data_IF_622473993898
#
_entry.id   IF_622473993898
#
_cell.length_a   1.000
_cell.length_b   1.000
_cell.length_c   1.000
_cell.angle_alpha   90.00
_cell.angle_beta   90.00
_cell.angle_gamma   90.00
#
_symmetry.space_group_name_H-M   'P 1'
#
loop_
_entity.id
_entity.type
_entity.pdbx_description
1 polymer ?
#
# COMPACT_ATOMS: atom_id res chain seq x y z
N UNK A 1 66.47 -8.81 9.51
CA UNK A 1 67.48 -7.35 8.70
C UNK A 1 67.54 -6.65 9.56
N UNK A 2 68.17 -6.22 10.15
CA UNK A 2 69.09 -5.05 10.75
C UNK A 2 68.51 -3.93 10.69
N UNK A 3 68.65 -3.45 12.17
CA UNK A 3 69.86 -3.04 13.11
C UNK A 3 69.53 -1.73 13.51
N UNK A 4 69.54 -1.21 14.94
CA UNK A 4 70.15 -1.14 16.15
C UNK A 4 70.95 -0.05 16.07
N UNK A 5 71.10 0.92 17.33
CA UNK A 5 71.93 1.44 17.45
C UNK A 5 70.87 2.66 18.99
N UNK A 6 70.87 2.83 20.09
CA UNK A 6 71.59 1.95 21.34
C UNK A 6 73.07 2.99 21.31
N UNK A 7 72.79 4.37 22.21
CA UNK A 7 74.04 4.84 23.30
C UNK A 7 73.31 5.76 23.94
N UNK A 8 73.55 6.09 25.14
CA UNK A 8 73.93 5.64 26.61
C UNK A 8 74.96 7.00 26.78
N UNK A 9 75.10 7.23 27.77
CA UNK A 9 76.32 7.59 28.61
C UNK A 9 75.67 9.15 29.04
N UNK A 10 75.55 8.87 30.53
CA UNK A 10 76.42 8.97 31.87
C UNK A 10 76.45 10.60 32.47
N UNK A 11 75.98 10.15 33.95
CA UNK A 11 76.27 11.26 35.18
C UNK A 11 77.92 11.31 34.90
N UNK A 12 78.38 12.51 36.26
CA UNK A 12 77.59 12.97 37.39
C UNK A 12 78.29 14.07 37.76
N UNK A 13 78.72 14.21 38.92
CA UNK A 13 79.33 15.35 39.64
C UNK A 13 77.89 16.42 40.85
N UNK A 14 78.21 16.51 41.83
CA UNK A 14 78.99 16.46 42.99
C UNK A 14 80.07 17.47 43.47
N UNK A 15 79.79 18.30 44.52
CA UNK A 15 80.73 18.80 44.98
C UNK A 15 79.87 19.79 46.10
N UNK A 16 79.51 20.22 47.08
CA UNK A 16 80.35 20.39 48.09
C UNK A 16 80.60 21.68 48.63
N UNK A 17 79.89 22.01 49.74
CA UNK A 17 80.68 23.23 50.77
C UNK A 17 81.10 24.32 50.53
N UNK A 18 80.40 25.22 51.63
CA UNK A 18 81.39 25.59 52.77
C UNK A 18 80.74 27.07 53.65
N UNK A 19 79.55 26.53 54.60
CA UNK A 19 79.81 27.16 55.74
C UNK A 19 81.23 28.70 56.05
N UNK A 20 80.46 29.78 56.74
CA UNK A 20 81.35 30.86 57.60
C UNK A 20 80.45 31.27 58.55
N UNK A 21 80.35 31.33 59.38
CA UNK A 21 79.75 31.78 60.45
C UNK A 21 80.67 33.37 61.03
N UNK A 22 79.88 34.15 61.06
CA UNK A 22 80.37 35.43 61.66
C UNK A 22 79.47 36.27 62.70
N UNK A 23 79.24 35.74 63.76
CA UNK A 23 78.94 36.68 65.03
C UNK A 23 79.93 38.22 65.35
N UNK A 24 78.45 39.41 65.86
CA UNK A 24 79.09 39.89 66.85
C UNK A 24 78.32 41.21 66.88
N UNK A 25 77.27 40.81 67.56
CA UNK A 25 77.28 42.00 68.71
C UNK A 25 77.20 43.64 68.24
N UNK A 26 75.62 43.52 69.95
CA UNK A 26 75.41 45.17 70.59
C UNK A 26 74.60 46.40 69.81
N UNK A 27 73.98 46.59 69.64
CA UNK A 27 73.26 47.95 70.17
C UNK A 27 72.06 47.79 70.97
N UNK A 28 71.53 47.97 72.09
CA UNK A 28 69.98 48.13 72.66
C UNK A 28 69.57 49.14 72.12
N UNK A 29 68.95 49.73 71.28
CA UNK A 29 67.88 50.98 71.79
C UNK A 29 66.49 50.69 71.83
N UNK A 30 66.41 50.60 72.94
CA UNK A 30 64.65 50.38 73.76
C UNK A 30 63.88 51.65 72.82
N UNK A 31 63.12 51.21 71.59
CA UNK A 31 62.10 51.82 71.41
C UNK A 31 61.11 51.04 71.68
N UNK A 32 60.28 52.03 72.83
CA UNK A 32 59.13 51.83 73.13
C UNK A 32 57.67 52.04 71.60
N UNK A 33 57.58 50.26 71.35
CA UNK A 33 56.73 50.48 70.88
C UNK A 33 55.15 50.44 71.05
N UNK A 34 54.85 51.66 70.59
CA UNK A 34 53.53 51.98 70.81
C UNK A 34 52.45 50.63 70.32
N UNK A 35 51.50 50.31 70.70
CA UNK A 35 50.61 48.94 70.21
C UNK A 35 50.21 49.57 69.24
N UNK A 36 50.70 49.15 67.77
CA UNK A 36 49.83 48.99 66.56
C UNK A 36 48.49 48.37 66.92
N UNK A 37 47.54 49.31 67.02
CA UNK A 37 46.10 48.81 66.96
C UNK A 37 46.07 48.13 65.29
N UNK A 38 46.27 46.83 64.89
CA UNK A 38 46.10 45.93 64.07
C UNK A 38 44.48 46.04 63.83
N UNK A 39 44.36 46.92 62.85
CA UNK A 39 43.09 47.00 61.87
C UNK A 39 42.34 45.93 61.62
N UNK A 40 41.40 45.33 62.41
CA UNK A 40 40.61 44.04 62.00
C UNK A 40 40.28 44.08 60.61
N UNK A 41 41.01 43.50 59.90
CA UNK A 41 40.73 43.26 58.89
C UNK A 41 39.29 42.98 58.09
N UNK A 42 38.53 43.33 57.29
CA UNK A 42 37.34 43.67 57.36
C UNK A 42 36.66 42.01 56.96
N UNK A 43 35.67 42.28 57.66
CA UNK A 43 35.12 40.69 57.77
C UNK A 43 34.22 40.96 56.04
N UNK A 44 34.63 39.63 55.52
CA UNK A 44 34.31 39.87 54.15
C UNK A 44 32.50 39.84 54.08
N UNK A 45 32.04 40.69 52.99
CA UNK A 45 30.40 40.38 52.98
C UNK A 45 29.71 39.31 52.57
N UNK A 46 28.84 37.95 53.14
CA UNK A 46 28.54 37.37 52.92
C UNK A 46 27.73 37.76 51.50
N UNK A 47 27.72 36.26 50.66
CA UNK A 47 27.25 36.13 49.13
C UNK A 47 26.23 35.17 48.94
N UNK A 48 25.39 35.29 48.64
CA UNK A 48 23.98 34.31 48.12
C UNK A 48 24.20 34.11 46.62
N UNK A 49 24.07 32.88 45.96
CA UNK A 49 24.59 32.13 44.59
C UNK A 49 22.63 31.70 44.23
N UNK A 50 21.77 32.25 43.51
CA UNK A 50 20.89 31.54 43.18
C UNK A 50 21.22 30.79 41.39
N UNK A 51 20.75 29.58 41.58
CA UNK A 51 20.90 28.88 40.21
C UNK A 51 19.43 28.54 39.42
N UNK A 52 19.56 28.84 38.44
CA UNK A 52 18.04 28.07 37.83
C UNK A 52 18.61 27.29 36.67
N UNK A 53 18.22 25.55 36.38
CA UNK A 53 18.39 24.82 35.71
C UNK A 53 16.96 25.13 34.51
N UNK A 54 17.13 24.57 33.50
CA UNK A 54 15.58 24.43 32.75
C UNK A 54 15.48 22.81 32.92
N UNK A 55 13.86 22.66 32.74
CA UNK A 55 13.32 21.52 33.19
C UNK A 55 13.02 21.22 31.50
N UNK A 56 12.91 19.94 31.37
CA UNK A 56 12.55 19.06 30.47
C UNK A 56 13.96 19.15 29.08
N UNK A 57 14.71 19.26 29.79
CA UNK A 57 16.31 18.64 29.03
C UNK A 57 16.08 17.29 28.46
N UNK A 58 17.02 17.36 27.15
CA UNK A 58 16.78 15.88 26.64
C UNK A 58 18.42 15.87 26.08
N UNK A 59 18.55 14.02 26.43
CA UNK A 59 19.93 13.97 25.61
C UNK A 59 20.23 14.43 24.70
N UNK A 60 21.72 14.47 24.74
CA UNK A 60 22.44 15.42 23.34
C UNK A 60 21.93 16.91 23.09
N UNK A 61 21.46 17.37 23.97
CA UNK A 61 20.87 19.06 23.50
C UNK A 61 21.77 19.75 24.65
N UNK A 62 21.70 21.26 24.09
CA UNK A 62 22.59 21.66 25.04
C UNK A 62 22.12 21.98 25.99
N UNK A 63 22.78 22.60 27.04
CA UNK A 63 21.62 22.83 28.37
C UNK A 63 22.39 24.33 28.50
N UNK A 64 21.58 25.66 28.87
CA UNK A 64 22.15 26.69 29.70
C UNK A 64 21.62 26.79 30.99
N UNK A 65 22.55 26.94 31.74
CA UNK A 65 22.54 26.97 33.21
C UNK A 65 22.55 28.62 33.31
N UNK A 66 21.98 29.38 34.31
CA UNK A 66 21.82 30.74 35.12
C UNK A 66 22.01 30.66 36.31
N UNK A 67 23.20 31.60 36.30
CA UNK A 67 23.84 31.82 37.98
C UNK A 67 23.48 33.16 38.49
N UNK A 68 22.99 33.63 39.51
CA UNK A 68 23.07 35.28 39.93
C UNK A 68 23.70 35.34 41.14
N UNK A 69 24.67 35.75 40.94
CA UNK A 69 25.39 36.19 42.33
C UNK A 69 24.71 38.09 43.08
N UNK A 70 24.35 37.60 44.51
CA UNK A 70 24.22 38.68 45.31
C UNK A 70 25.05 39.08 46.69
N UNK A 71 25.13 39.90 47.17
CA UNK A 71 25.66 40.09 48.45
C UNK A 71 24.72 39.87 49.27
N UNK A 72 24.68 40.04 50.57
CA UNK A 72 23.40 39.75 51.49
C UNK A 72 22.69 40.53 51.83
N UNK A 73 22.70 41.98 51.03
CA UNK A 73 21.82 43.26 50.99
C UNK A 73 20.61 42.70 50.36
N UNK A 74 20.85 41.81 48.87
CA UNK A 74 20.38 41.63 47.75
C UNK A 74 20.48 42.10 46.28
N UNK A 75 21.60 43.09 46.44
CA UNK A 75 22.39 43.75 45.57
C UNK A 75 23.18 42.51 44.61
N UNK A 76 23.27 42.91 43.23
CA UNK A 76 23.76 42.25 42.59
C UNK A 76 25.22 42.68 41.74
N UNK A 77 25.93 41.55 41.68
CA UNK A 77 27.32 41.54 41.74
C UNK A 77 28.37 41.57 40.35
N UNK A 78 28.20 42.39 39.41
CA UNK A 78 28.96 42.10 38.52
C UNK A 78 30.25 41.82 38.73
N UNK A 79 30.84 41.15 37.21
CA UNK A 79 32.49 41.17 37.02
C UNK A 79 32.72 39.96 38.32
N UNK A 80 32.26 39.48 39.06
CA UNK A 80 32.49 38.25 39.57
C UNK A 80 33.03 37.12 38.82
N UNK A 81 34.00 36.15 39.14
CA UNK A 81 33.96 35.23 38.76
C UNK A 81 33.19 33.88 39.39
N UNK A 82 32.11 32.95 38.70
CA UNK A 82 31.26 31.85 39.28
C UNK A 82 32.01 30.80 38.16
N UNK A 83 32.08 29.77 38.85
CA UNK A 83 32.69 28.17 38.57
C UNK A 83 31.50 27.21 38.48
N UNK A 84 31.17 27.03 37.20
CA UNK A 84 30.66 25.63 37.26
C UNK A 84 31.21 24.37 37.22
N UNK A 85 30.24 23.56 37.88
CA UNK A 85 30.74 21.63 37.80
C UNK A 85 29.46 21.28 37.78
N UNK A 86 30.33 20.09 37.05
CA UNK A 86 29.12 18.94 37.22
C UNK A 86 29.73 17.28 37.92
N UNK A 87 28.94 16.96 38.60
CA UNK A 87 29.79 15.63 39.39
C UNK A 87 30.84 16.39 39.98
N UNK A 88 31.28 16.66 40.39
CA UNK A 88 32.38 17.04 41.05
C UNK A 88 33.26 17.66 40.12
N UNK A 89 33.32 17.36 38.74
CA UNK A 89 34.87 17.74 37.38
C UNK A 89 34.14 19.39 37.02
N UNK A 90 35.15 20.28 37.45
CA UNK A 90 35.14 21.60 36.85
C UNK A 90 34.76 21.89 35.59
N UNK A 91 33.76 22.35 35.18
CA UNK A 91 33.52 22.34 33.64
C UNK A 91 33.76 23.74 32.75
N UNK A 92 33.18 25.01 33.59
CA UNK A 92 33.72 26.09 33.03
C UNK A 92 33.38 27.33 34.34
N UNK A 93 34.57 28.27 33.67
CA UNK A 93 34.22 29.47 34.84
C UNK A 93 33.60 30.73 33.74
N UNK A 94 32.78 31.35 34.22
CA UNK A 94 32.15 32.85 33.91
C UNK A 94 31.97 33.61 34.40
N UNK A 95 32.25 35.20 34.44
CA UNK A 95 31.81 36.30 35.28
C UNK A 95 30.50 36.87 34.94
N UNK A 96 30.20 36.99 35.59
CA UNK A 96 28.91 37.74 35.91
C UNK A 96 28.64 39.02 35.13
N UNK A 97 27.60 39.53 34.79
CA UNK A 97 27.28 40.56 34.07
C UNK A 97 26.95 41.56 34.90
N UNK A 98 26.42 42.71 34.35
CA UNK A 98 25.86 44.11 34.68
C UNK A 98 24.33 43.52 35.92
N UNK A 99 23.87 42.52 35.26
CA UNK A 99 22.84 42.06 36.17
C UNK A 99 23.25 41.20 37.45
N UNK A 100 24.48 41.07 37.73
CA UNK A 100 25.21 39.87 38.35
C UNK A 100 24.37 38.01 37.77
N UNK A 101 24.41 38.51 36.64
CA UNK A 101 24.20 36.88 35.75
C UNK A 101 25.13 36.46 35.21
N UNK A 102 25.89 35.03 35.62
CA UNK A 102 26.53 34.33 34.79
C UNK A 102 25.67 33.18 33.86
N UNK A 103 26.14 33.17 32.60
CA UNK A 103 25.27 31.85 32.26
C UNK A 103 26.26 30.68 31.38
N UNK A 104 26.24 29.91 31.69
CA UNK A 104 26.88 28.33 31.44
C UNK A 104 26.01 27.54 30.67
N UNK A 105 27.11 27.44 29.09
CA UNK A 105 26.47 26.29 28.28
C UNK A 105 27.51 24.62 28.73
N UNK A 106 26.57 23.55 28.49
CA UNK A 106 26.57 22.17 29.10
C UNK A 106 26.62 21.74 27.55
N UNK A 107 27.42 21.52 27.13
CA UNK A 107 27.38 20.72 25.90
C UNK A 107 26.77 19.35 26.26
N UNK A 108 25.61 18.98 24.81
CA UNK A 108 24.73 18.06 24.99
C UNK A 108 25.62 16.59 25.30
N UNK A 109 27.40 16.42 24.19
CA UNK A 109 28.31 14.99 24.68
C UNK A 109 28.67 15.10 25.78
N UNK A 110 28.21 15.75 27.35
CA UNK A 110 29.20 15.80 28.50
C UNK A 110 27.54 15.28 29.61
N UNK A 111 26.38 15.17 28.64
CA UNK A 111 25.22 14.68 29.16
C UNK A 111 24.90 13.63 28.57
N UNK A 112 25.51 12.17 28.59
CA UNK A 112 25.31 11.52 27.79
C UNK A 112 24.45 9.87 28.23
N UNK A 113 23.80 10.34 29.82
CA UNK A 113 22.84 9.75 30.45
C UNK A 113 21.43 10.73 30.66
N UNK A 114 20.48 9.54 30.38
CA UNK A 114 19.27 10.58 31.01
C UNK A 114 19.28 9.84 32.26
N UNK A 115 19.74 10.60 33.21
CA UNK A 115 19.67 10.74 34.60
C UNK A 115 19.74 11.99 35.16
N UNK A 116 19.59 12.86 36.55
CA UNK A 116 19.76 13.64 37.45
C UNK A 116 21.17 13.87 37.35
N UNK A 117 21.85 14.95 37.18
CA UNK A 117 23.24 15.64 37.06
C UNK A 117 23.01 16.46 38.37
N UNK A 118 24.08 16.35 39.37
CA UNK A 118 24.43 17.21 40.45
C UNK A 118 25.31 18.58 39.78
N UNK A 119 24.60 19.59 39.64
CA UNK A 119 25.79 20.82 39.38
C UNK A 119 26.20 21.64 40.83
N UNK A 120 27.01 21.95 40.68
CA UNK A 120 27.51 23.11 41.75
C UNK A 120 28.29 24.60 41.15
N UNK A 121 27.66 25.10 41.60
CA UNK A 121 28.21 26.66 41.40
C UNK A 121 28.64 26.66 42.63
N UNK A 122 30.14 28.01 42.08
CA UNK A 122 30.92 28.08 43.38
C UNK A 122 31.36 29.50 43.05
N UNK A 123 31.57 30.30 43.76
CA UNK A 123 31.78 32.03 43.76
C UNK A 123 33.02 31.76 45.40
N UNK A 124 34.22 31.64 44.80
CA UNK A 124 35.83 31.59 45.79
C UNK A 124 35.80 32.75 46.57
N UNK A 125 34.76 33.90 46.30
CA UNK A 125 35.06 35.26 46.94
C UNK A 125 36.39 36.23 46.33
N UNK A 126 36.12 37.23 46.11
CA UNK A 126 36.70 38.45 45.91
C UNK A 126 36.30 39.84 46.51
N UNK A 127 37.16 41.03 46.79
CA UNK A 127 37.08 42.40 47.25
C UNK A 127 36.39 42.61 48.21
N UNK A 128 36.68 41.80 49.67
CA UNK A 128 35.64 42.06 49.94
C UNK A 128 34.42 41.20 50.21
N UNK A 129 34.27 40.03 49.36
CA UNK A 129 32.97 39.05 49.55
C UNK A 129 33.22 37.80 49.99
N UNK A 130 32.59 37.40 50.95
CA UNK A 130 32.77 35.92 51.06
C UNK A 130 32.23 34.74 50.37
N UNK A 131 32.99 33.72 49.87
CA UNK A 131 32.42 32.22 49.00
C UNK A 131 31.82 32.32 49.62
N UNK A 132 30.80 31.86 48.39
CA UNK A 132 29.33 31.01 48.58
C UNK A 132 29.48 29.78 47.26
N UNK A 133 28.64 28.72 47.91
CA UNK A 133 28.23 27.84 46.58
C UNK A 133 26.86 27.46 46.34
N UNK A 134 26.30 27.01 45.50
CA UNK A 134 25.02 26.28 45.02
C UNK A 134 24.95 25.09 44.54
N UNK A 135 23.65 23.99 45.04
CA UNK A 135 23.57 22.73 44.33
C UNK A 135 22.33 22.59 44.04
N UNK A 136 22.37 22.36 42.23
CA UNK A 136 21.11 21.99 41.73
C UNK A 136 21.36 20.79 41.29
N UNK A 137 20.19 20.21 40.98
CA UNK A 137 19.74 19.22 39.91
C UNK A 137 19.12 19.28 38.93
N UNK A 138 20.45 18.84 37.53
CA UNK A 138 19.63 19.02 36.28
C UNK A 138 19.03 17.74 35.97
N UNK A 139 18.13 17.54 35.75
CA UNK A 139 17.46 16.26 35.07
C UNK A 139 17.42 15.87 33.54
N UNK A 140 18.07 15.17 32.91
CA UNK A 140 17.95 14.64 30.99
C UNK A 140 17.56 13.77 31.05
N UNK A 141 16.39 14.30 30.41
CA UNK A 141 15.18 12.79 29.70
C UNK A 141 15.70 12.28 28.60
N UNK A 142 15.22 11.07 28.06
CA UNK A 142 15.73 10.17 27.35
C UNK A 142 15.88 11.02 26.00
N UNK A 143 16.16 10.20 25.07
CA UNK A 143 16.39 10.73 23.51
C UNK A 143 15.53 10.02 23.14
N UNK A 144 14.18 11.02 22.42
CA UNK A 144 13.28 9.78 21.70
C UNK A 144 13.92 9.85 20.13
N UNK A 145 14.02 8.29 19.46
CA UNK A 145 14.07 8.29 18.23
C UNK A 145 12.79 7.51 17.78
N UNK A 146 12.78 8.55 16.56
CA UNK A 146 11.13 8.48 16.03
C UNK A 146 11.80 7.31 14.77
N UNK A 147 10.93 6.69 14.44
CA UNK A 147 10.79 5.49 13.07
C UNK A 147 9.75 5.97 12.18
N UNK A 148 9.46 6.48 11.09
CA UNK A 148 8.37 6.60 10.36
C UNK A 148 8.04 6.33 9.28
N UNK A 149 7.36 5.29 9.05
CA UNK A 149 6.93 4.41 8.14
C UNK A 149 6.49 4.92 6.84
N UNK A 150 6.71 4.83 5.72
CA UNK A 150 6.30 5.28 3.99
C UNK A 150 5.85 4.40 3.36
N UNK A 151 4.78 3.66 3.00
CA UNK A 151 3.49 4.76 3.67
C UNK A 151 3.40 4.47 5.06
N UNK A 152 2.48 5.42 5.57
CA UNK A 152 2.57 4.95 7.03
C UNK A 152 1.24 3.81 7.00
N UNK A 153 2.33 2.91 8.22
CA UNK A 153 1.34 1.88 8.64
C UNK A 153 1.68 1.47 9.78
N UNK A 154 0.23 0.89 10.65
CA UNK A 154 0.56 0.62 11.97
C UNK A 154 0.49 -0.77 12.25
N UNK A 155 0.95 -0.47 13.20
CA UNK A 155 1.60 -1.85 14.16
C UNK A 155 2.91 -2.72 13.74
N UNK A 156 3.75 -1.94 12.85
CA UNK A 156 5.47 -2.31 12.61
C UNK A 156 5.99 -2.45 14.08
N UNK A 157 6.48 -3.38 14.29
CA UNK A 157 7.28 -3.11 15.87
C UNK A 157 8.98 -2.77 15.26
N UNK A 158 9.41 -1.78 16.04
CA UNK A 158 10.86 -1.41 16.01
C UNK A 158 11.52 -1.84 17.19
N UNK A 159 12.87 -2.49 16.93
CA UNK A 159 13.80 -2.39 18.44
C UNK A 159 14.83 -1.88 18.18
N UNK A 160 15.56 -1.30 18.93
CA UNK A 160 16.62 0.27 19.01
C UNK A 160 17.10 -0.68 20.55
N UNK A 161 18.20 -1.30 20.83
CA UNK A 161 18.66 -1.91 21.85
C UNK A 161 17.67 -2.64 22.99
N UNK A 162 17.39 -2.29 24.12
CA UNK A 162 16.48 -2.45 24.77
C UNK A 162 14.87 -2.32 24.33
N UNK A 163 14.95 -1.19 24.05
CA UNK A 163 13.60 -0.34 23.74
C UNK A 163 12.94 -0.79 22.29
N UNK A 164 11.51 -1.12 22.48
CA UNK A 164 10.92 -1.30 21.42
C UNK A 164 9.27 -0.80 21.65
N UNK A 165 9.05 -0.33 20.41
CA UNK A 165 7.89 0.12 20.11
C UNK A 165 7.24 -0.23 18.86
N UNK A 166 5.75 -0.19 18.69
CA UNK A 166 4.81 -0.48 17.81
C UNK A 166 4.65 0.95 17.11
N UNK A 167 4.47 0.98 15.28
CA UNK A 167 4.13 1.85 14.94
C UNK A 167 2.56 2.06 14.94
N UNK A 168 2.16 3.68 15.48
CA UNK A 168 0.75 4.06 15.89
C UNK A 168 -0.16 4.21 14.27
N UNK A 169 -1.50 4.87 14.25
CA UNK A 169 -1.72 5.15 13.09
C UNK A 169 -0.87 5.69 12.05
N UNK A 170 -0.11 6.87 12.86
CA UNK A 170 0.37 7.63 11.49
C UNK A 170 1.75 7.17 11.13
N UNK A 171 1.66 5.90 11.33
CA UNK A 171 2.89 4.89 10.72
C UNK A 171 4.36 5.43 11.64
N UNK A 172 4.04 5.98 13.22
CA UNK A 172 5.59 6.78 13.70
C UNK A 172 5.66 6.09 14.93
N UNK A 173 6.81 4.88 15.37
CA UNK A 173 6.98 4.40 16.64
C UNK A 173 7.82 5.22 17.22
N UNK A 174 8.07 5.70 18.50
CA UNK A 174 9.34 6.47 19.70
C UNK A 174 9.56 5.20 20.42
N UNK A 175 11.27 5.18 20.39
CA UNK A 175 11.71 4.84 21.02
C UNK A 175 12.90 5.19 22.05
N UNK A 176 12.45 5.18 23.31
CA UNK A 176 13.49 6.35 24.32
C UNK A 176 14.59 5.34 24.29
N UNK A 177 15.62 6.38 24.34
CA UNK A 177 17.14 5.64 24.44
C UNK A 177 17.62 6.47 25.73
N UNK A 178 18.07 5.70 26.45
CA UNK A 178 18.13 6.52 27.95
C UNK A 178 20.24 6.69 28.02
N UNK A 179 20.73 6.21 27.04
CA UNK A 179 22.24 6.27 26.74
C UNK A 179 22.66 7.02 25.27
N UNK A 180 23.57 7.97 25.01
CA UNK A 180 24.29 8.10 23.98
C UNK A 180 24.95 6.73 23.27
N UNK A 181 24.82 6.34 22.25
CA UNK A 181 26.05 5.17 21.96
C UNK A 181 25.24 4.52 20.75
N UNK A 182 25.90 3.56 20.20
CA UNK A 182 25.54 2.58 19.09
C UNK A 182 24.77 1.63 19.48
N UNK A 183 23.53 1.63 18.55
CA UNK A 183 22.76 0.72 18.87
C UNK A 183 22.12 0.22 17.73
N UNK A 184 21.63 -1.48 17.40
CA UNK A 184 21.45 -2.03 16.57
C UNK A 184 19.56 -1.34 16.41
N UNK A 185 19.33 -1.30 15.62
CA UNK A 185 17.95 -0.74 14.88
C UNK A 185 17.45 -2.02 13.83
N UNK A 186 16.63 -2.68 14.64
CA UNK A 186 15.89 -3.87 14.06
C UNK A 186 14.42 -3.65 13.94
N UNK A 187 13.77 -4.07 12.33
CA UNK A 187 12.26 -3.74 11.75
C UNK A 187 11.62 -5.20 11.92
N UNK A 188 10.69 -5.23 12.26
CA UNK A 188 9.51 -6.56 12.38
C UNK A 188 8.90 -6.13 11.53
N UNK A 189 8.27 -6.10 10.16
CA UNK A 189 7.60 -6.32 9.11
C UNK A 189 6.29 -6.85 9.36
N UNK A 190 6.05 -7.80 10.22
CA UNK A 190 4.92 -8.18 10.17
C UNK A 190 3.79 -7.78 11.48
N UNK A 191 2.75 -7.00 10.69
CA UNK A 191 2.38 -5.78 11.62
C UNK A 191 1.23 -7.04 12.46
N UNK A 192 1.65 -6.43 13.48
CA UNK A 192 1.05 -7.76 15.36
C UNK A 192 -0.27 -6.87 15.55
N UNK A 193 -0.86 -6.02 14.89
CA UNK A 193 -2.55 -5.71 14.83
C UNK A 193 -3.07 -6.50 14.57
N UNK A 194 -4.22 -7.07 15.58
CA UNK A 194 -5.25 -8.15 15.71
C UNK A 194 -4.71 -9.46 14.67
N UNK A 195 -5.78 -10.21 15.11
CA UNK A 195 -6.19 -11.55 14.19
C UNK A 195 -6.16 -11.91 13.09
N UNK A 196 -6.32 -10.91 11.93
CA UNK A 196 -6.41 -10.75 10.76
C UNK A 196 -5.17 -9.85 10.73
N UNK A 197 -4.36 -10.14 9.92
CA UNK A 197 -2.99 -9.94 9.53
C UNK A 197 -3.22 -8.99 8.50
N UNK A 198 -3.85 -7.61 8.66
CA UNK A 198 -5.01 -6.88 7.60
C UNK A 198 -4.05 -6.75 6.56
N UNK A 199 -2.29 -6.36 6.73
CA UNK A 199 -1.98 -5.95 5.60
C UNK A 199 -0.25 -6.58 5.83
N UNK A 200 0.48 -6.80 4.31
CA UNK A 200 1.46 -7.00 4.34
C UNK A 200 2.84 -6.12 4.12
N UNK A 201 3.61 -6.20 4.61
CA UNK A 201 4.97 -5.08 4.57
C UNK A 201 5.70 -5.81 3.81
N UNK A 202 6.49 -5.24 3.27
CA UNK A 202 7.94 -5.72 2.64
C UNK A 202 9.24 -4.00 2.40
N UNK A 203 10.50 -4.46 3.10
CA UNK A 203 11.23 -2.83 2.93
C UNK A 203 11.69 -3.08 2.07
N UNK A 204 11.68 -1.50 1.71
CA UNK A 204 12.41 -1.41 0.39
C UNK A 204 13.68 -0.45 0.26
N UNK A 205 13.54 0.38 1.66
CA UNK A 205 14.92 1.46 1.52
C UNK A 205 14.84 2.69 2.71
N UNK A 206 16.02 2.55 3.57
CA UNK A 206 16.07 3.71 4.03
C UNK A 206 15.93 5.21 3.49
N UNK A 207 15.56 6.30 3.84
CA UNK A 207 15.61 7.82 3.35
C UNK A 207 16.98 7.81 2.84
N UNK A 208 18.05 7.69 3.88
CA UNK A 208 19.47 7.93 3.60
C UNK A 208 20.22 6.91 2.61
N UNK A 209 19.52 6.09 1.53
CA UNK A 209 20.03 4.86 0.55
C UNK A 209 20.66 3.72 1.55
N UNK A 210 20.06 3.30 2.93
CA UNK A 210 20.55 1.96 3.14
C UNK A 210 19.69 1.08 2.70
N UNK A 211 20.30 -0.17 2.01
CA UNK A 211 19.20 -0.85 1.92
C UNK A 211 19.13 -2.19 2.49
N UNK A 212 19.76 -1.95 3.77
CA UNK A 212 19.59 -3.29 4.57
C UNK A 212 18.31 -2.91 5.55
N UNK A 213 17.48 -3.84 5.98
CA UNK A 213 16.35 -3.76 6.58
C UNK A 213 16.71 -3.63 8.39
N UNK A 214 17.74 -3.86 9.04
CA UNK A 214 17.94 -4.15 9.70
C UNK A 214 19.34 -3.07 9.72
N UNK A 215 19.81 -2.14 10.63
CA UNK A 215 21.02 -1.07 10.67
C UNK A 215 21.37 -1.09 11.67
N UNK A 216 22.79 -0.77 12.12
CA UNK A 216 22.99 0.22 12.96
C UNK A 216 23.11 1.86 13.20
N UNK A 217 22.55 2.53 14.37
CA UNK A 217 22.66 4.06 14.13
C UNK A 217 23.21 4.66 15.61
N UNK A 218 24.00 5.40 15.17
CA UNK A 218 25.03 6.46 16.19
C UNK A 218 23.97 7.56 17.00
N UNK A 219 23.29 6.92 18.56
CA UNK A 219 22.61 7.84 19.02
C UNK A 219 23.13 8.89 20.06
N UNK A 220 22.74 10.42 19.15
CA UNK A 220 24.02 11.34 20.14
C UNK A 220 22.89 11.92 21.08
N UNK A 221 21.69 12.33 20.53
CA UNK A 221 19.88 13.23 20.69
C UNK A 221 19.13 12.23 20.04
N UNK A 222 17.80 13.04 20.02
CA UNK A 222 16.77 13.14 19.48
C UNK A 222 16.91 13.10 17.98
N UNK A 223 16.38 11.77 17.02
CA UNK A 223 16.12 12.24 15.44
C UNK A 223 15.21 11.26 15.26
N UNK A 224 15.07 11.41 14.13
CA UNK A 224 13.68 10.99 12.83
C UNK A 224 14.38 10.05 11.82
N UNK A 225 14.25 8.75 11.72
CA UNK A 225 14.36 7.93 10.36
C UNK A 225 13.08 7.30 9.97
N UNK A 226 13.14 7.71 8.40
CA UNK A 226 12.34 7.06 7.61
C UNK A 226 12.77 6.12 6.61
N UNK A 227 12.05 5.08 6.83
CA UNK A 227 11.35 3.85 6.34
C UNK A 227 10.83 3.46 5.45
N UNK A 228 11.30 3.22 4.03
CA UNK A 228 10.47 3.08 3.03
C UNK A 228 10.21 1.39 2.77
N UNK A 229 8.77 1.54 2.63
CA UNK A 229 8.06 0.32 2.27
C UNK A 229 7.22 -0.13 1.11
N UNK A 230 6.77 -1.67 0.64
CA UNK A 230 5.65 -1.62 -0.16
C UNK A 230 5.04 -2.66 0.99
N UNK A 231 3.67 -1.80 0.56
CA UNK A 231 2.55 -2.20 1.81
C UNK A 231 1.39 -3.38 0.65
N UNK A 232 0.91 -4.22 0.71
CA UNK A 232 -0.07 -5.32 0.15
C UNK A 232 -1.15 -5.41 1.31
N UNK A 233 -2.72 -5.07 0.71
CA UNK A 233 -3.49 -5.71 1.17
C UNK A 233 -4.12 -6.62 0.66
N UNK A 234 -4.95 -7.53 1.60
CA UNK A 234 -5.83 -8.71 1.06
C UNK A 234 -7.41 -8.06 0.23
N UNK A 235 -7.38 -8.71 -0.88
CA UNK A 235 -9.00 -8.47 -1.46
C UNK A 235 -9.13 -9.16 -2.25
N UNK A 236 -11.00 -9.63 -1.94
CA UNK A 236 -11.26 -10.75 -2.68
C UNK A 236 -12.08 -9.52 -4.38
N UNK A 237 -11.72 -10.44 -5.35
CA UNK A 237 -12.91 -9.78 -6.57
C UNK A 237 -13.99 -10.32 -6.41
N UNK A 238 -15.25 -9.75 -6.16
CA UNK A 238 -16.45 -9.67 -6.69
C UNK A 238 -16.67 -9.72 -8.01
N UNK A 239 -17.49 -10.53 -9.24
CA UNK A 239 -18.33 -9.81 -10.11
C UNK A 239 -19.66 -9.81 -9.94
N UNK A 240 -19.85 -8.44 -10.86
CA UNK A 240 -22.10 -8.24 -10.81
C UNK A 240 -22.01 -7.79 -11.85
N UNK A 241 -23.04 -8.08 -13.09
CA UNK A 241 -23.90 -7.55 -13.92
C UNK A 241 -24.08 -6.73 -13.42
N UNK A 242 -24.84 -5.95 -15.36
CA UNK A 242 -24.97 -4.57 -15.47
C UNK A 242 -26.05 -3.70 -14.26
N UNK A 243 -26.95 -5.03 -13.83
CA UNK A 243 -27.95 -4.53 -12.71
C UNK A 243 -27.38 -4.81 -11.21
N UNK A 244 -25.81 -5.07 -11.08
CA UNK A 244 -25.52 -5.48 -9.69
C UNK A 244 -25.99 -6.53 -8.98
N UNK A 245 -25.96 -7.15 -9.85
CA UNK A 245 -26.52 -8.96 -9.80
C UNK A 245 -25.19 -9.53 -9.61
N UNK A 246 -24.78 -10.58 -8.62
CA UNK A 246 -23.72 -11.12 -8.09
C UNK A 246 -23.65 -12.42 -9.67
N UNK A 247 -22.84 -12.53 -9.96
CA UNK A 247 -22.36 -13.20 -10.95
C UNK A 247 -21.28 -14.37 -10.53
N UNK A 248 -21.41 -15.47 -10.70
CA UNK A 248 -20.89 -16.86 -9.74
C UNK A 248 -19.55 -17.28 -11.35
N UNK A 249 -18.85 -16.59 -9.57
CA UNK A 249 -17.11 -16.75 -10.12
C UNK A 249 -16.74 -18.13 -10.51
N UNK A 250 -17.57 -18.63 -10.48
CA UNK A 250 -17.51 -20.29 -11.25
C UNK A 250 -17.12 -20.15 -13.10
N UNK A 251 -18.40 -19.10 -12.94
CA UNK A 251 -18.00 -18.69 -15.05
C UNK A 251 -16.89 -18.27 -15.21
N UNK A 252 -16.24 -17.99 -14.75
CA UNK A 252 -15.22 -16.84 -14.91
C UNK A 252 -14.04 -18.27 -14.97
N UNK A 253 -13.09 -17.68 -16.23
CA UNK A 253 -12.13 -18.55 -16.80
C UNK A 253 -10.48 -17.87 -16.50
N UNK A 254 -10.88 -16.94 -16.74
CA UNK A 254 -9.61 -15.95 -16.15
C UNK A 254 -10.03 -14.28 -15.85
N UNK A 255 -9.30 -13.80 -15.58
CA UNK A 255 -9.15 -12.44 -15.22
C UNK A 255 -7.74 -11.84 -14.90
N UNK A 256 -7.45 -10.63 -15.55
CA UNK A 256 -5.94 -10.02 -15.69
C UNK A 256 -6.65 -8.52 -15.35
N UNK A 257 -5.51 -8.69 -14.09
CA UNK A 257 -5.33 -6.94 -14.26
C UNK A 257 -3.76 -6.45 -13.89
N UNK A 258 -3.57 -5.15 -14.43
CA UNK A 258 -2.68 -4.75 -14.36
C UNK A 258 -2.41 -3.19 -14.05
N UNK A 259 -1.25 -2.56 -13.49
CA UNK A 259 -0.63 -1.46 -12.98
C UNK A 259 -0.37 -0.63 -14.02
N UNK A 260 -0.05 -1.35 -15.19
CA UNK A 260 0.30 -0.51 -16.44
C UNK A 260 2.11 -0.77 -16.73
N UNK A 261 2.95 -0.94 -15.48
CA UNK A 261 4.14 -1.49 -15.30
C UNK A 261 4.80 -2.57 -15.62
N UNK A 262 3.61 -3.39 -15.92
CA UNK A 262 3.72 -5.15 -15.72
C UNK A 262 4.08 -5.60 -14.55
N UNK A 263 4.84 -4.96 -13.52
CA UNK A 263 5.82 -5.72 -12.45
C UNK A 263 4.97 -6.02 -11.49
N UNK A 264 3.63 -5.91 -11.42
CA UNK A 264 2.58 -6.07 -10.51
C UNK A 264 1.06 -6.61 -10.57
N UNK A 265 1.40 -6.93 -12.10
CA UNK A 265 0.31 -7.80 -12.90
C UNK A 265 -0.02 -8.78 -12.19
N UNK A 266 -1.48 -8.86 -11.79
CA UNK A 266 -2.24 -10.23 -11.67
C UNK A 266 -2.81 -10.75 -12.29
N UNK A 267 -3.29 -12.20 -12.42
CA UNK A 267 -3.65 -13.12 -13.33
C UNK A 267 -4.50 -14.15 -12.64
N UNK A 268 -5.71 -13.64 -11.98
CA UNK A 268 -6.33 -14.94 -11.56
C UNK A 268 -7.24 -15.99 -12.59
N UNK A 269 -7.17 -17.22 -12.07
CA UNK A 269 -7.71 -18.38 -13.00
C UNK A 269 -8.05 -19.31 -12.20
N UNK A 270 -9.08 -20.57 -12.68
CA UNK A 270 -9.89 -21.58 -11.89
C UNK A 270 -9.06 -21.75 -11.10
N UNK A 271 -7.52 -22.03 -10.97
CA UNK A 271 -6.86 -22.94 -10.54
C UNK A 271 -6.14 -21.75 -8.72
N UNK A 272 -5.63 -20.56 -9.45
CA UNK A 272 -6.05 -19.57 -8.14
C UNK A 272 -7.32 -19.08 -7.97
N UNK A 273 -6.99 -19.48 -6.70
CA UNK A 273 -8.57 -19.49 -5.99
C UNK A 273 -8.89 -17.65 -5.87
N UNK A 274 -9.93 -17.16 -6.26
CA UNK A 274 -10.29 -16.06 -6.67
C UNK A 274 -10.52 -14.84 -5.04
N UNK A 275 -10.34 -16.10 -3.98
CA UNK A 275 -10.05 -15.47 -2.96
C UNK A 275 -9.18 -15.47 -2.49
N UNK A 276 -8.32 -14.35 -1.40
CA UNK A 276 -7.28 -13.93 -0.74
C UNK A 276 -5.94 -13.73 -1.58
N UNK A 277 -6.05 -12.90 -2.59
CA UNK A 277 -5.07 -12.04 -3.39
C UNK A 277 -4.46 -11.56 -2.23
N UNK A 278 -3.06 -10.84 -2.75
CA UNK A 278 -2.44 -9.92 -2.11
C UNK A 278 -2.48 -8.85 -2.99
N UNK A 279 -2.81 -7.44 -2.74
CA UNK A 279 -2.97 -6.92 -3.94
C UNK A 279 -1.84 -5.21 -3.15
N UNK A 280 -0.66 -5.21 -4.16
CA UNK A 280 0.25 -3.84 -3.59
C UNK A 280 -0.55 -2.79 -3.55
N UNK A 281 -0.94 -1.99 -2.51
CA UNK A 281 -1.59 -1.10 -2.59
C UNK A 281 -0.65 -0.07 -2.80
N UNK A 282 0.41 0.44 -2.44
CA UNK A 282 1.42 1.24 -2.01
C UNK A 282 2.81 0.92 -2.23
N UNK A 283 4.13 1.16 -2.93
CA UNK A 283 5.52 1.48 -2.45
C UNK A 283 5.77 2.29 -2.03
N UNK A 284 7.03 2.56 -2.14
CA UNK A 284 7.54 3.90 -1.61
C UNK A 284 8.66 4.58 -3.08
N UNK A 285 8.55 5.80 -3.26
CA UNK A 285 9.72 6.25 -4.02
C UNK A 285 11.00 7.33 -3.38
N UNK A 286 11.59 7.35 -3.80
CA UNK A 286 12.46 8.63 -3.59
C UNK A 286 12.51 9.82 -4.12
N UNK A 287 12.10 11.28 -3.83
CA UNK A 287 12.52 12.22 -4.15
C UNK A 287 13.62 13.04 -3.52
N UNK A 288 14.32 13.47 -3.82
CA UNK A 288 15.85 13.82 -3.31
C UNK A 288 15.77 13.33 -2.10
N UNK A 289 15.67 13.70 -0.80
CA UNK A 289 16.36 13.83 0.08
C UNK A 289 14.63 12.71 0.87
N UNK A 290 13.92 12.62 0.26
CA UNK A 290 12.34 12.50 0.56
C UNK A 290 12.08 11.42 0.45
N UNK A 291 11.99 10.17 1.11
CA UNK A 291 10.57 9.04 0.69
C UNK A 291 9.22 9.59 0.52
N UNK A 292 8.64 9.34 -0.56
CA UNK A 292 7.58 9.49 -0.84
C UNK A 292 6.61 8.55 -1.01
N UNK A 293 4.71 7.76 -0.64
CA UNK A 293 4.23 6.64 -0.90
C UNK A 293 3.89 6.95 -2.25
N UNK A 294 4.00 6.08 -3.45
CA UNK A 294 3.14 5.78 -4.57
C UNK A 294 2.23 4.81 -5.03
N UNK A 295 0.81 5.50 -4.78
CA UNK A 295 0.07 4.58 -4.81
C UNK A 295 0.24 3.33 -6.12
N UNK A 296 -0.18 2.22 -6.12
CA UNK A 296 -0.61 1.52 -7.14
C UNK A 296 -2.12 1.05 -7.54
N UNK A 297 -2.34 1.25 -8.81
CA UNK A 297 -3.70 1.25 -9.20
C UNK A 297 -3.92 0.14 -10.32
N UNK A 298 -4.72 -0.12 -9.96
CA UNK A 298 -5.23 -1.95 -10.87
C UNK A 298 -6.03 -1.35 -11.90
N UNK A 299 -5.85 -1.79 -13.42
CA UNK A 299 -7.11 -1.69 -14.39
C UNK A 299 -7.52 -3.16 -14.02
N UNK A 300 -8.75 -2.91 -14.96
CA UNK A 300 -9.20 -4.29 -15.41
C UNK A 300 -9.17 -4.48 -16.53
N UNK A 301 -7.68 -5.57 -17.21
CA UNK A 301 -7.56 -6.03 -18.52
C UNK A 301 -8.17 -6.73 -19.24
N UNK A 302 -8.92 -8.16 -18.32
CA UNK A 302 -9.93 -8.93 -19.72
C UNK A 302 -10.37 -9.65 -18.44
N UNK A 303 -11.62 -9.91 -18.37
CA UNK A 303 -12.16 -11.06 -17.76
C UNK A 303 -12.93 -11.52 -18.26
N UNK A 304 -12.74 -13.23 -18.49
CA UNK A 304 -13.07 -14.29 -19.63
C UNK A 304 -14.05 -15.75 -18.94
N UNK A 305 -15.36 -15.52 -19.89
CA UNK A 305 -16.37 -15.93 -19.60
C UNK A 305 -16.70 -17.12 -20.82
N UNK A 306 -16.84 -18.14 -20.45
CA UNK A 306 -17.17 -19.19 -21.89
C UNK A 306 -16.41 -18.80 -22.83
N UNK A 307 -15.11 -18.22 -22.77
CA UNK A 307 -14.32 -17.90 -24.14
C UNK A 307 -14.27 -16.41 -25.17
N UNK A 308 -15.63 -15.77 -24.29
CA UNK A 308 -15.49 -14.59 -24.61
C UNK A 308 -14.80 -13.30 -23.58
N UNK A 309 -14.54 -12.25 -23.53
CA UNK A 309 -14.08 -11.12 -22.73
C UNK A 309 -15.62 -10.14 -22.90
N UNK A 310 -15.84 -10.52 -21.35
CA UNK A 310 -16.90 -9.78 -20.44
C UNK A 310 -16.80 -8.45 -20.00
N UNK A 311 -15.68 -7.80 -20.01
CA UNK A 311 -14.88 -6.32 -20.12
C UNK A 311 -14.66 -5.40 -20.77
N UNK A 312 -14.98 -3.90 -20.48
CA UNK A 312 -14.03 -3.44 -21.22
C UNK A 312 -12.88 -2.80 -21.04
N UNK A 313 -11.88 -3.03 -21.81
CA UNK A 313 -10.54 -3.22 -20.79
C UNK A 313 -10.20 -1.82 -20.74
N UNK A 314 -9.42 -1.76 -19.22
CA UNK A 314 -8.79 -0.74 -18.87
C UNK A 314 -9.98 0.71 -18.17
N UNK A 315 -11.07 0.30 -18.32
CA UNK A 315 -12.24 1.28 -18.14
C UNK A 315 -12.56 1.03 -16.33
N UNK A 316 -12.25 0.31 -15.84
CA UNK A 316 -12.25 -0.19 -14.52
C UNK A 316 -11.21 -0.04 -13.74
N UNK A 317 -10.84 0.58 -12.34
CA UNK A 317 -9.94 0.61 -11.89
C UNK A 317 -9.82 0.82 -10.78
N UNK A 318 -9.15 0.32 -9.47
CA UNK A 318 -9.13 0.08 -8.17
C UNK A 318 -7.64 0.13 -7.25
N UNK A 319 -7.87 0.78 -6.42
CA UNK A 319 -6.54 1.37 -5.65
C UNK A 319 -6.86 0.77 -4.16
N UNK A 320 -5.82 -0.38 -3.82
CA UNK A 320 -6.38 -1.14 -2.46
C UNK A 320 -5.84 -0.03 -1.23
N UNK A 321 -6.82 0.27 -0.42
CA UNK A 321 -6.32 1.18 0.45
C UNK A 321 -6.42 0.49 1.92
N UNK A 322 -7.00 -1.15 1.89
CA UNK A 322 -7.45 -1.68 3.77
C UNK A 322 -7.88 -2.73 2.78
N UNK A 323 -8.10 -4.43 3.49
CA UNK A 323 -8.85 -5.18 3.05
C UNK A 323 -10.13 -5.30 2.66
N UNK A 324 -10.76 -6.04 1.76
CA UNK A 324 -11.93 -5.39 1.05
C UNK A 324 -12.61 -6.17 0.05
N UNK A 325 -13.25 -6.31 -0.62
CA UNK A 325 -13.69 -6.43 -1.90
C UNK A 325 -13.98 -5.21 -3.37
N UNK A 326 -13.10 -5.95 -4.08
CA UNK A 326 -13.15 -5.24 -5.40
C UNK A 326 -14.31 -5.58 -5.65
N UNK A 327 -15.52 -4.57 -6.60
CA UNK A 327 -16.43 -4.98 -7.38
C UNK A 327 -16.23 -5.04 -8.97
N UNK A 328 -15.91 -5.93 -9.81
CA UNK A 328 -16.07 -5.44 -11.00
C UNK A 328 -17.08 -6.05 -11.92
N UNK A 329 -17.42 -5.02 -12.81
CA UNK A 329 -18.79 -4.81 -13.21
C UNK A 329 -18.10 -5.32 -14.42
N UNK A 330 -19.06 -6.69 -14.78
CA UNK A 330 -18.95 -7.33 -16.23
C UNK A 330 -20.46 -7.30 -17.42
N UNK A 331 -19.56 -7.38 -18.51
CA UNK A 331 -20.88 -7.20 -19.41
C UNK A 331 -21.77 -8.26 -19.99
N UNK A 332 -22.67 -8.74 -19.30
CA UNK A 332 -23.84 -9.84 -19.70
C UNK A 332 -24.80 -9.33 -20.02
N UNK A 333 -25.24 -9.98 -21.43
CA UNK A 333 -26.81 -9.57 -22.06
C UNK A 333 -27.77 -10.80 -21.68
N UNK A 334 -29.10 -10.49 -22.19
CA UNK A 334 -30.15 -11.45 -22.36
C UNK A 334 -30.53 -11.50 -24.23
N UNK A 335 -30.71 -12.71 -24.53
CA UNK A 335 -30.59 -13.22 -25.66
C UNK A 335 -32.42 -14.16 -25.89
N UNK A 336 -33.28 -13.25 -26.01
CA UNK A 336 -34.59 -13.96 -26.25
C UNK A 336 -34.64 -14.71 -27.70
N UNK A 337 -35.27 -16.25 -27.78
CA UNK A 337 -35.29 -16.62 -28.71
C UNK A 337 -36.42 -17.26 -29.09
N UNK A 338 -37.18 -16.50 -30.48
CA UNK A 338 -38.15 -17.14 -30.39
C UNK A 338 -38.21 -18.06 -31.69
N UNK A 339 -39.07 -19.05 -31.71
CA UNK A 339 -38.67 -20.33 -33.12
C UNK A 339 -40.17 -20.20 -33.84
N UNK A 340 -39.91 -20.56 -34.82
CA UNK A 340 -41.14 -19.81 -35.73
C UNK A 340 -40.98 -20.39 -37.08
N UNK A 341 -42.02 -21.72 -36.83
CA UNK A 341 -41.67 -22.27 -38.62
C UNK A 341 -41.84 -22.08 -39.74
N UNK A 342 -41.36 -22.19 -40.55
CA UNK A 342 -40.80 -21.75 -41.73
C UNK A 342 -41.65 -21.40 -42.90
N UNK A 343 -42.94 -22.69 -43.24
CA UNK A 343 -43.88 -22.23 -43.72
C UNK A 343 -45.32 -21.71 -43.18
N UNK A 344 -45.53 -22.12 -42.12
CA UNK A 344 -46.87 -22.20 -41.78
C UNK A 344 -46.45 -20.69 -40.94
N UNK A 345 -45.62 -20.18 -40.08
CA UNK A 345 -45.23 -18.95 -39.22
C UNK A 345 -45.81 -19.18 -38.11
N UNK A 346 -46.05 -20.36 -37.79
CA UNK A 346 -46.66 -21.07 -36.06
C UNK A 346 -45.28 -21.09 -35.21
N UNK A 347 -45.52 -21.07 -34.03
CA UNK A 347 -44.67 -21.18 -32.62
C UNK A 347 -44.65 -22.62 -33.01
N UNK A 348 -42.76 -22.65 -32.84
CA UNK A 348 -42.19 -24.71 -32.61
C UNK A 348 -41.94 -24.85 -31.55
N UNK A 349 -42.25 -25.93 -30.65
CA UNK A 349 -41.67 -26.37 -29.80
C UNK A 349 -40.61 -27.46 -29.81
N UNK A 350 -39.62 -27.54 -28.70
CA UNK A 350 -38.64 -28.17 -28.89
C UNK A 350 -37.45 -28.09 -27.88
N UNK A 351 -36.13 -28.23 -27.86
CA UNK A 351 -35.38 -27.82 -27.59
C UNK A 351 -34.28 -26.76 -28.12
N UNK A 352 -33.88 -25.79 -27.68
CA UNK A 352 -32.96 -24.72 -28.57
C UNK A 352 -31.21 -25.00 -27.87
N UNK A 353 -30.50 -25.62 -28.81
CA UNK A 353 -29.05 -25.62 -28.47
C UNK A 353 -28.36 -24.93 -28.68
N UNK A 354 -27.41 -23.99 -27.64
CA UNK A 354 -27.37 -22.62 -27.89
C UNK A 354 -25.73 -23.01 -27.80
N UNK A 355 -24.53 -22.64 -28.94
CA UNK A 355 -22.97 -22.78 -28.76
C UNK A 355 -22.36 -21.60 -28.85
N UNK A 356 -21.91 -21.75 -27.09
CA UNK A 356 -20.85 -20.84 -27.00
C UNK A 356 -19.90 -20.25 -28.19
N UNK A 357 -19.03 -18.97 -28.08
CA UNK A 357 -17.96 -18.96 -28.86
C UNK A 357 -16.48 -19.68 -28.77
N UNK A 358 -16.71 -20.33 -27.22
CA UNK A 358 -15.57 -21.18 -27.22
C UNK A 358 -15.82 -22.70 -27.41
N UNK A 359 -17.38 -22.72 -27.76
CA UNK A 359 -17.84 -24.31 -28.31
C UNK A 359 -18.51 -24.97 -26.95
N UNK A 360 -18.72 -24.49 -25.92
CA UNK A 360 -19.86 -24.97 -25.08
C UNK A 360 -21.13 -24.89 -25.75
N UNK A 361 -21.96 -25.44 -25.03
CA UNK A 361 -23.15 -25.74 -25.49
C UNK A 361 -24.23 -25.69 -24.12
N UNK A 362 -25.22 -24.81 -24.30
CA UNK A 362 -26.48 -24.99 -23.26
C UNK A 362 -27.66 -25.38 -24.32
N UNK A 363 -28.69 -26.00 -23.60
CA UNK A 363 -29.98 -26.69 -23.91
C UNK A 363 -30.65 -26.07 -23.00
N UNK A 364 -32.12 -25.70 -23.60
CA UNK A 364 -33.50 -24.79 -23.48
C UNK A 364 -34.50 -25.28 -23.69
N UNK A 365 -35.63 -25.44 -23.19
CA UNK A 365 -36.72 -25.85 -23.56
C UNK A 365 -37.73 -25.15 -24.09
N UNK A 366 -37.88 -24.66 -25.33
CA UNK A 366 -39.02 -23.60 -26.04
C UNK A 366 -40.40 -23.58 -24.98
N UNK A 367 -40.53 -22.73 -24.64
CA UNK A 367 -41.70 -22.23 -23.76
C UNK A 367 -43.24 -22.73 -24.98
N UNK A 368 -44.21 -22.59 -24.70
CA UNK A 368 -45.91 -22.57 -25.15
C UNK A 368 -45.73 -21.90 -26.09
N UNK A 369 -45.25 -20.34 -25.86
CA UNK A 369 -45.44 -19.63 -27.05
C UNK A 369 -44.15 -19.09 -27.69
N UNK A 370 -43.40 -20.31 -27.95
CA UNK A 370 -42.56 -20.34 -28.91
C UNK A 370 -41.25 -19.67 -28.61
N UNK A 371 -41.09 -19.32 -27.59
CA UNK A 371 -40.01 -18.28 -27.02
C UNK A 371 -38.88 -18.88 -26.05
N UNK A 372 -37.84 -18.55 -25.74
CA UNK A 372 -37.01 -19.28 -24.56
C UNK A 372 -36.06 -17.92 -24.48
N UNK A 373 -35.73 -17.53 -23.19
CA UNK A 373 -35.01 -16.50 -22.80
C UNK A 373 -33.30 -17.31 -22.77
N UNK A 374 -32.30 -17.06 -23.03
CA UNK A 374 -30.93 -16.80 -22.17
C UNK A 374 -30.35 -15.62 -21.62
N UNK A 375 -30.29 -16.13 -20.71
CA UNK A 375 -29.66 -14.91 -19.73
C UNK A 375 -28.13 -14.58 -19.28
N UNK A 376 -27.58 -13.62 -18.74
CA UNK A 376 -25.97 -14.07 -18.90
C UNK A 376 -25.14 -14.30 -19.58
N UNK A 377 -25.50 -13.65 -20.62
CA UNK A 377 -24.75 -14.42 -22.25
C UNK A 377 -23.36 -13.29 -22.73
N UNK A 378 -22.35 -13.87 -22.42
CA UNK A 378 -21.25 -12.78 -22.49
C UNK A 378 -21.70 -12.12 -23.90
N UNK A 379 -20.92 -11.13 -24.39
CA UNK A 379 -21.15 -10.79 -25.60
C UNK A 379 -19.93 -11.78 -26.98
N UNK A 380 -20.18 -11.89 -27.72
CA UNK A 380 -19.81 -12.76 -28.38
C UNK A 380 -20.47 -13.22 -30.03
N UNK A 381 -20.60 -14.51 -30.62
CA UNK A 381 -21.08 -14.68 -32.17
C UNK A 381 -21.37 -15.86 -31.29
N UNK A 382 -22.77 -16.24 -31.52
CA UNK A 382 -23.64 -17.78 -30.94
C UNK A 382 -23.65 -18.29 -32.15
N UNK A 383 -24.32 -19.59 -32.27
CA UNK A 383 -24.86 -20.54 -32.68
C UNK A 383 -26.03 -21.13 -32.12
N UNK A 384 -27.04 -20.66 -32.81
CA UNK A 384 -28.29 -21.19 -32.35
C UNK A 384 -28.89 -22.36 -33.79
N UNK A 385 -29.56 -23.49 -32.87
CA UNK A 385 -30.27 -24.43 -33.24
C UNK A 385 -30.99 -25.30 -32.60
N UNK A 386 -32.30 -25.71 -33.21
CA UNK A 386 -33.45 -26.59 -33.24
C UNK A 386 -33.13 -27.73 -33.14
N UNK A 387 -32.84 -28.95 -31.98
CA UNK A 387 -32.46 -30.25 -31.54
C UNK A 387 -33.70 -31.33 -32.81
N UNK A 388 -34.46 -30.47 -32.97
CA UNK A 388 -35.53 -31.58 -33.69
C UNK A 388 -35.97 -31.25 -35.25
N UNK A 389 -34.78 -30.22 -35.50
CA UNK A 389 -35.20 -29.17 -37.48
C UNK A 389 -34.15 -29.80 -37.70
N UNK A 390 -33.97 -29.44 -39.32
CA UNK A 390 -33.35 -30.16 -40.25
C UNK A 390 -32.95 -28.34 -40.77
N UNK A 391 -33.04 -27.16 -40.17
CA UNK A 391 -32.44 -26.24 -40.34
C UNK A 391 -31.17 -25.83 -39.90
N UNK A 392 -30.04 -25.22 -40.84
CA UNK A 392 -28.49 -25.22 -40.50
C UNK A 392 -28.32 -24.30 -38.92
N UNK A 393 -27.51 -24.32 -38.10
CA UNK A 393 -27.45 -23.44 -37.10
C UNK A 393 -27.13 -22.30 -37.42
N UNK A 394 -28.09 -20.99 -37.04
CA UNK A 394 -27.85 -19.75 -37.51
C UNK A 394 -27.26 -19.21 -36.22
N UNK A 395 -26.48 -17.93 -37.00
CA UNK A 395 -25.39 -17.17 -36.31
C UNK A 395 -26.25 -16.15 -36.00
N UNK A 396 -25.77 -15.35 -34.67
CA UNK A 396 -26.57 -14.29 -33.51
C UNK A 396 -24.88 -13.52 -33.20
N UNK A 397 -24.96 -12.65 -33.67
CA UNK A 397 -23.67 -12.06 -33.06
C UNK A 397 -24.69 -10.79 -31.65
N UNK A 398 -24.32 -11.28 -30.46
CA UNK A 398 -24.53 -10.20 -28.78
C UNK A 398 -24.17 -9.45 -28.80
N UNK A 399 -24.30 -8.43 -28.56
CA UNK A 399 -23.47 -7.16 -28.05
C UNK A 399 -24.73 -6.29 -27.13
N UNK A 400 -25.78 -6.60 -27.21
CA UNK A 400 -26.54 -5.78 -25.89
C UNK A 400 -27.98 -6.62 -25.93
N UNK A 401 -28.62 -6.48 -25.14
CA UNK A 401 -29.76 -7.45 -25.03
C UNK A 401 -30.57 -7.33 -26.17
N UNK A 402 -31.53 -8.32 -27.07
CA UNK A 402 -32.04 -8.46 -28.10
C UNK A 402 -32.80 -10.01 -28.10
N UNK A 403 -33.58 -9.63 -29.19
CA UNK A 403 -34.03 -11.11 -29.40
C UNK A 403 -33.67 -11.63 -30.92
N UNK A 404 -33.87 -12.75 -31.04
CA UNK A 404 -33.98 -13.48 -32.44
C UNK A 404 -34.70 -13.98 -33.23
N UNK A 405 -34.87 -14.27 -34.12
CA UNK A 405 -36.02 -15.15 -34.38
C UNK A 405 -35.50 -16.50 -35.20
N UNK A 406 -35.69 -17.95 -35.51
CA UNK A 406 -35.15 -18.78 -35.69
C UNK A 406 -36.37 -19.01 -36.29
N UNK A 407 -36.26 -19.41 -37.88
CA UNK A 407 -37.47 -19.93 -38.16
C UNK A 407 -36.42 -21.36 -39.01
N UNK A 408 -37.36 -22.51 -38.51
CA UNK A 408 -37.08 -23.94 -38.29
C UNK A 408 -38.17 -24.60 -39.77
N UNK A 409 -37.36 -25.20 -40.34
CA UNK A 409 -37.80 -26.13 -40.88
C UNK A 409 -38.43 -27.49 -40.58
N UNK A 410 -39.32 -28.13 -40.23
CA UNK A 410 -39.82 -29.59 -39.63
C UNK A 410 -40.07 -29.93 -40.37
N UNK A 411 -39.86 -31.82 -40.03
CA UNK A 411 -40.17 -32.26 -40.63
C UNK A 411 -41.63 -32.63 -41.26
N UNK A 412 -42.68 -31.73 -40.80
CA UNK A 412 -43.78 -31.28 -41.39
C UNK A 412 -43.53 -31.00 -42.33
N UNK A 413 -43.55 -29.47 -42.53
CA UNK A 413 -42.76 -28.77 -43.49
C UNK A 413 -42.46 -29.28 -44.46
N UNK A 414 -41.43 -30.15 -44.56
CA UNK A 414 -40.69 -31.58 -45.55
C UNK A 414 -41.60 -32.15 -46.06
N UNK A 415 -42.31 -32.95 -45.36
CA UNK A 415 -43.56 -33.79 -45.65
C UNK A 415 -44.36 -33.35 -46.29
N UNK A 416 -45.22 -31.65 -46.16
CA UNK A 416 -45.84 -30.87 -46.63
C UNK A 416 -45.65 -30.61 -48.16
N UNK A 417 -44.32 -30.16 -48.47
CA UNK A 417 -44.03 -29.63 -49.34
C UNK A 417 -43.60 -31.03 -50.17
N UNK A 418 -43.36 -32.06 -50.22
CA UNK A 418 -42.64 -33.47 -50.60
C UNK A 418 -44.29 -33.81 -51.19
N UNK A 419 -45.49 -34.20 -49.94
CA UNK A 419 -46.88 -34.29 -50.33
C UNK A 419 -47.48 -33.39 -51.39
N UNK A 420 -46.85 -32.28 -51.40
CA UNK A 420 -47.89 -31.55 -52.40
C UNK A 420 -47.38 -31.35 -53.42
N UNK A 421 -45.94 -31.53 -53.84
CA UNK A 421 -45.36 -31.49 -55.20
C UNK A 421 -45.71 -33.26 -55.68
N UNK A 422 -45.80 -34.32 -54.63
CA UNK A 422 -46.24 -35.24 -55.37
C UNK A 422 -47.88 -35.43 -55.82
N UNK A 423 -48.64 -34.55 -55.24
CA UNK A 423 -50.22 -34.15 -55.90
C UNK A 423 -50.50 -33.35 -56.57
N UNK A 424 -49.63 -32.62 -57.23
CA UNK A 424 -49.13 -31.40 -58.21
C UNK A 424 -48.19 -32.50 -59.47
N UNK A 425 -47.64 -33.47 -59.29
CA UNK A 425 -47.37 -34.39 -60.50
C UNK A 425 -48.72 -35.41 -60.56
N UNK A 426 -49.16 -36.12 -59.40
CA UNK A 426 -50.25 -36.70 -59.79
C UNK A 426 -51.42 -36.21 -60.71
N UNK A 427 -51.55 -35.32 -60.37
CA UNK A 427 -52.39 -34.13 -60.92
C UNK A 427 -52.13 -33.79 -62.22
N UNK A 428 -51.12 -33.33 -62.24
CA UNK A 428 -50.24 -33.11 -64.07
C UNK A 428 -50.33 -34.36 -64.54
N UNK A 429 -50.19 -35.89 -64.05
CA UNK A 429 -50.66 -37.35 -64.94
C UNK A 429 -51.65 -37.46 -64.86
N UNK A 430 -52.47 -36.77 -63.64
CA UNK A 430 -54.03 -37.36 -64.50
C UNK A 430 -54.83 -36.60 -65.22
N UNK A 431 -54.52 -35.20 -65.36
CA UNK A 431 -54.69 -34.39 -66.42
C UNK A 431 -54.06 -34.78 -67.92
N UNK A 432 -52.92 -34.54 -68.25
CA UNK A 432 -51.97 -35.43 -69.43
C UNK A 432 -52.67 -36.75 -69.85
N UNK A 433 -53.20 -37.60 -68.82
CA UNK A 433 -54.10 -38.71 -69.43
C UNK A 433 -55.42 -38.47 -69.87
N UNK A 434 -56.19 -37.96 -68.68
CA UNK A 434 -57.35 -37.26 -69.14
C UNK A 434 -57.39 -36.69 -70.58
N UNK A 435 -56.50 -35.72 -71.38
CA UNK A 435 -56.55 -35.40 -72.08
C UNK A 435 -56.08 -36.32 -73.28
N UNK A 436 -55.38 -37.34 -73.18
CA UNK A 436 -55.33 -38.65 -73.32
C UNK A 436 -56.64 -39.53 -73.75
N UNK A 437 -57.24 -39.63 -72.95
CA UNK A 437 -58.54 -40.32 -72.50
C UNK A 437 -59.65 -39.58 -73.67
N UNK A 438 -59.85 -38.37 -73.02
CA UNK A 438 -61.06 -37.51 -74.22
C UNK A 438 -60.52 -37.28 -75.35
N UNK A 439 -59.18 -37.64 -75.61
CA UNK A 439 -59.02 -37.45 -77.28
C UNK A 439 -59.82 -39.09 -77.84
N UNK A 440 -59.45 -39.99 -77.29
CA UNK A 440 -59.56 -41.21 -77.19
C UNK A 440 -61.41 -41.44 -77.37
N UNK A 441 -62.03 -40.56 -76.31
CA UNK A 441 -64.06 -40.76 -76.12
C UNK A 441 -64.41 -40.08 -77.32
N UNK A 442 -63.50 -38.80 -77.92
CA UNK A 442 -63.99 -38.01 -79.42
C UNK A 442 -63.79 -38.99 -80.33
N UNK A 443 -62.49 -39.66 -80.77
CA UNK A 443 -62.37 -40.45 -81.95
C UNK A 443 -63.22 -41.93 -81.68
N UNK A 444 -64.17 -42.28 -80.56
CA UNK A 444 -64.81 -43.15 -80.95
C UNK A 444 -66.97 -42.76 -80.94
N UNK A 445 -66.82 -40.98 -80.74
CA UNK A 445 -68.07 -40.71 -80.91
C UNK A 445 -67.99 -39.80 -82.57
N UNK A 446 -67.20 -40.12 -82.89
CA UNK A 446 -66.87 -39.44 -84.71
C UNK A 446 -66.98 -41.22 -85.37
N UNK A 447 -66.73 -42.13 -84.62
CA UNK A 447 -66.75 -43.38 -85.45
C UNK A 447 -68.19 -44.05 -85.57
N UNK A 448 -69.15 -43.42 -84.42
CA UNK A 448 -70.51 -43.90 -84.56
C UNK A 448 -71.54 -42.94 -84.94
N UNK A 449 -71.03 -42.27 -85.96
CA UNK A 449 -72.00 -40.50 -86.45
C UNK A 449 -71.95 -41.22 -87.89
N UNK A 450 -71.31 -42.34 -88.41
CA UNK A 450 -70.96 -42.43 -90.45
C UNK A 450 -71.45 -43.87 -90.41
N UNK A 451 -72.91 -44.20 -89.93
CA UNK A 451 -73.70 -45.47 -90.45
C UNK A 451 -75.04 -45.28 -89.80
N UNK A 452 -75.56 -44.78 -90.90
CA UNK A 452 -77.03 -44.39 -90.72
C UNK A 452 -76.76 -45.13 -92.86
N UNK A 453 -77.63 -45.82 -93.03
CA UNK A 453 -77.61 -46.52 -94.68
C UNK A 453 -79.14 -45.34 -94.67
N UNK A 454 -78.79 -45.34 -96.63
CA UNK A 454 -80.18 -44.77 -97.62
C UNK A 454 -81.12 -46.05 -97.37
N UNK A 455 -82.04 -45.83 -97.42
CA UNK A 455 -83.36 -46.72 -97.99
C UNK A 455 -84.29 -45.80 -98.94
N UNK A 456 -84.14 -46.97 -99.65
CA UNK A 456 -85.27 -46.84 -101.33
C UNK A 456 -86.61 -46.78 -100.77
N UNK A 457 -87.24 -45.59 -101.59
CA UNK A 457 -88.69 -46.40 -102.01
C UNK A 457 -89.19 -45.48 -103.20
N UNK A 458 -89.11 -45.98 -104.07
CA UNK A 458 -90.38 -45.68 -105.34
C UNK A 458 -91.40 -45.89 -104.95
N UNK A 459 -92.87 -45.60 -105.29
CA UNK A 459 -92.94 -45.65 -106.68
C UNK A 459 -94.58 -44.58 -107.14
N UNK A 460 -94.52 -44.73 -108.75
CA UNK A 460 -95.89 -44.83 -109.84
C UNK A 460 -96.39 -43.84 -109.12
N UNK A 461 -96.95 -43.20 -110.60
CA UNK A 461 -98.25 -42.85 -111.31
C UNK A 461 -98.15 -41.58 -111.70
#
# INVERSE_FOLDING_TARGET
MNRSNAHDIRHPGRIVEAVALAALLFSAVAMVAAPSTAAAAPVPIATVITAEVPTGSVLGKNVVVGAILRDRAGSRLAGEHLTLFIEGVQLQSQSTDAQGLASFTILGKRLDQATAYRLTVVFNGSHGYAPSTVNVTLTILAAAIEIRTVPPLPGLRFTLGTSSALTGPDGVAALPVPQAGTYELTADLNPTTSADSSAKASFVRWVDNVFTQNRTIDVTGPATYYIGLTVAYRANVKYVDLNNQPVDPALISQAEFSTGTGTNDVVLNSQTKLSDVWWTAATTIRAGQVLLPSPVTYRVLSVKMHGADVVNRGQQSWTPTENGTWTVQVLLYGLTVQTQDALLGGAVSGQIKLTYPNGDIATKSVGQDGSVAFENLPRGIYKLSLGSSLTPPTQVALSRPQSATLRVISYLDVGLVLGFGLALVVMLVVIGRWSIVTRRLRRKRRSLAVSTPADLSRPTV
#
